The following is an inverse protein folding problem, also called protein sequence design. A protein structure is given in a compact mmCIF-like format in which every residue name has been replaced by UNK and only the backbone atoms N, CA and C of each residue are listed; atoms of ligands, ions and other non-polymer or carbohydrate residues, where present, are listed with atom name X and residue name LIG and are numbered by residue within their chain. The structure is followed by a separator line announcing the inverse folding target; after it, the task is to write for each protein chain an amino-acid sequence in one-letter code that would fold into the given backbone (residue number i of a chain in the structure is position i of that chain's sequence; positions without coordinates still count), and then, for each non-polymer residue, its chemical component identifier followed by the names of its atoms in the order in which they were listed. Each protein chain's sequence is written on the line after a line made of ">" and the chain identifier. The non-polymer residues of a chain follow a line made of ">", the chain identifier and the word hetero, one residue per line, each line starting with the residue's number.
data_IF_850585761716
#
_entry.id   IF_850585761716
#
_cell.length_a   1.000
_cell.length_b   1.000
_cell.length_c   1.000
_cell.angle_alpha   90.00
_cell.angle_beta   90.00
_cell.angle_gamma   90.00
#
_symmetry.space_group_name_H-M   'P 1'
#
loop_
_entity.id
_entity.type
_entity.pdbx_description
1 polymer ?
#
# COMPACT_ATOMS: atom_id res chain seq x y z
N UNK A 1 68.44 -17.76 0.52
CA UNK A 1 67.07 -17.30 -0.92
C UNK A 1 65.96 -18.47 -0.80
N UNK A 2 64.61 -17.92 -0.59
CA UNK A 2 63.42 -19.09 -0.67
C UNK A 2 63.08 -20.12 0.19
N UNK A 3 62.05 -20.31 0.76
CA UNK A 3 60.70 -19.51 1.12
C UNK A 3 59.92 -19.68 2.24
N UNK A 4 59.29 -18.92 2.98
CA UNK A 4 58.31 -19.55 3.85
C UNK A 4 56.96 -20.09 3.28
N UNK A 5 56.36 -21.38 3.62
CA UNK A 5 55.12 -21.81 3.32
C UNK A 5 54.09 -20.88 3.69
N UNK A 6 53.05 -20.77 2.58
CA UNK A 6 52.11 -19.96 2.73
C UNK A 6 51.09 -21.04 3.50
N UNK A 7 50.57 -20.80 4.57
CA UNK A 7 49.19 -21.58 4.83
C UNK A 7 48.55 -20.77 4.26
N UNK A 8 47.40 -21.99 3.23
CA UNK A 8 46.16 -21.85 2.33
C UNK A 8 45.32 -21.59 3.53
N UNK A 9 44.73 -20.15 3.89
CA UNK A 9 43.47 -19.88 4.56
C UNK A 9 42.85 -20.26 3.48
N UNK A 10 41.29 -21.26 3.55
CA UNK A 10 40.21 -21.37 2.87
C UNK A 10 39.36 -19.72 3.35
N UNK A 11 39.08 -19.32 2.73
CA UNK A 11 37.95 -18.05 2.53
C UNK A 11 36.64 -18.74 2.37
N UNK A 12 36.74 -18.99 3.83
CA UNK A 12 35.15 -18.92 3.85
C UNK A 12 34.18 -18.47 2.87
N UNK A 13 34.01 -18.21 2.34
CA UNK A 13 32.47 -17.85 1.19
C UNK A 13 31.75 -17.66 2.28
N UNK A 14 31.13 -16.30 2.43
CA UNK A 14 30.02 -16.11 3.20
C UNK A 14 28.86 -16.26 2.83
N UNK A 15 28.17 -16.79 3.11
CA UNK A 15 26.46 -16.86 2.01
C UNK A 15 26.15 -15.76 1.38
N UNK A 16 25.64 -15.90 0.52
CA UNK A 16 24.63 -14.95 0.31
C UNK A 16 23.35 -14.72 0.92
N UNK A 17 23.49 -13.83 1.44
CA UNK A 17 21.85 -13.84 2.17
C UNK A 17 21.05 -13.68 0.93
N UNK A 18 19.76 -15.10 0.61
CA UNK A 18 18.90 -14.63 0.33
C UNK A 18 18.13 -13.44 -0.32
N UNK A 19 17.93 -13.36 -0.88
CA UNK A 19 16.94 -12.05 -1.30
C UNK A 19 15.83 -12.13 -0.42
N UNK A 20 14.91 -11.38 0.08
CA UNK A 20 13.94 -10.86 0.92
C UNK A 20 12.65 -11.87 0.18
N UNK A 21 12.52 -11.82 -0.68
CA UNK A 21 11.35 -12.73 -1.64
C UNK A 21 12.05 -13.83 -2.25
N UNK A 22 11.56 -15.01 -2.72
CA UNK A 22 12.03 -15.79 -3.49
C UNK A 22 11.67 -15.34 -5.16
N UNK A 23 12.05 -16.24 -6.12
CA UNK A 23 11.73 -15.82 -7.26
C UNK A 23 10.51 -16.14 -7.47
N UNK A 24 10.35 -17.06 -7.49
CA UNK A 24 8.61 -17.16 -7.14
C UNK A 24 7.42 -15.95 -6.57
N UNK A 25 7.78 -16.43 -5.55
CA UNK A 25 7.19 -15.23 -4.48
C UNK A 25 7.24 -13.55 -5.21
N UNK A 26 8.35 -13.47 -6.14
CA UNK A 26 8.45 -12.11 -6.34
C UNK A 26 7.19 -12.10 -7.58
N UNK A 27 7.79 -13.38 -8.52
CA UNK A 27 6.82 -13.41 -10.01
C UNK A 27 5.48 -13.34 -9.82
N UNK A 28 4.75 -13.84 -8.40
CA UNK A 28 3.56 -13.91 -8.36
C UNK A 28 2.92 -12.17 -7.46
N UNK A 29 3.83 -11.91 -6.77
CA UNK A 29 3.29 -10.66 -6.51
C UNK A 29 3.41 -9.80 -7.08
N UNK A 30 4.93 -9.50 -8.49
CA UNK A 30 4.71 -8.65 -9.37
C UNK A 30 3.17 -9.11 -10.73
N UNK A 31 2.83 -10.12 -11.31
CA UNK A 31 1.69 -10.50 -11.13
C UNK A 31 0.80 -9.88 -10.71
N UNK A 32 0.11 -9.98 -9.61
CA UNK A 32 -0.99 -9.84 -8.54
C UNK A 32 -0.66 -7.98 -8.58
N UNK A 33 0.01 -7.60 -8.87
CA UNK A 33 0.19 -6.26 -8.89
C UNK A 33 0.01 -5.43 -9.91
N UNK A 34 0.56 -5.94 -11.15
CA UNK A 34 -0.42 -5.78 -12.38
C UNK A 34 -1.14 -5.69 -13.04
N UNK A 35 -1.89 -7.28 -12.37
CA UNK A 35 -3.43 -7.15 -12.34
C UNK A 35 -4.52 -6.38 -11.62
N UNK A 36 -4.13 -6.10 -10.81
CA UNK A 36 -4.86 -4.80 -9.81
C UNK A 36 -4.97 -3.54 -10.86
N UNK A 37 -2.93 -3.18 -10.83
CA UNK A 37 -3.02 -2.25 -12.24
C UNK A 37 -4.07 -2.25 -13.20
N UNK A 38 -3.90 -3.10 -13.82
CA UNK A 38 -4.58 -3.43 -14.82
C UNK A 38 -6.26 -3.45 -15.10
N UNK A 39 -6.82 -3.88 -13.67
CA UNK A 39 -7.80 -3.32 -13.22
C UNK A 39 -8.73 -2.23 -13.29
N UNK A 40 -7.19 -1.44 -12.01
CA UNK A 40 -8.21 -0.01 -11.96
C UNK A 40 -7.69 0.81 -13.52
N UNK A 41 -6.97 0.38 -14.11
CA UNK A 41 -6.83 1.06 -15.44
C UNK A 41 -8.13 0.96 -16.76
N UNK A 42 -8.68 -0.29 -16.52
CA UNK A 42 -10.00 -0.87 -16.80
C UNK A 42 -10.97 0.11 -16.13
N UNK A 43 -11.24 0.24 -14.96
CA UNK A 43 -12.34 1.14 -14.01
C UNK A 43 -12.54 2.43 -15.12
N UNK A 44 -10.91 2.95 -15.04
CA UNK A 44 -10.87 4.70 -15.27
C UNK A 44 -11.64 4.61 -17.06
N UNK A 45 -11.24 4.28 -17.77
CA UNK A 45 -10.96 3.77 -19.14
C UNK A 45 -12.29 3.33 -19.94
N UNK A 46 -12.26 1.90 -19.65
CA UNK A 46 -13.27 0.82 -20.12
C UNK A 46 -14.56 0.77 -19.76
N UNK A 47 -15.42 0.98 -21.14
CA UNK A 47 -16.85 0.54 -20.49
C UNK A 47 -17.10 -0.85 -21.16
N UNK A 48 -16.06 -1.51 -22.10
CA UNK A 48 -16.47 -3.00 -22.67
C UNK A 48 -15.16 -3.24 -23.13
N UNK A 49 -15.11 -5.01 -23.56
CA UNK A 49 -13.95 -5.36 -24.09
C UNK A 49 -12.65 -5.34 -23.02
N UNK A 50 -13.18 -6.20 -21.77
CA UNK A 50 -12.42 -5.75 -20.41
C UNK A 50 -11.16 -6.39 -20.44
N UNK A 51 -11.20 -7.61 -21.30
CA UNK A 51 -9.62 -8.31 -21.65
C UNK A 51 -9.08 -7.93 -23.05
N UNK A 52 -9.47 -7.31 -23.74
CA UNK A 52 -8.89 -6.92 -24.97
C UNK A 52 -8.51 -8.07 -25.64
N UNK A 53 -10.04 -9.08 -26.38
CA UNK A 53 -10.07 -9.91 -26.83
C UNK A 53 -9.85 -9.71 -28.50
N UNK A 54 -10.95 -8.50 -28.64
CA UNK A 54 -10.92 -7.72 -29.89
C UNK A 54 -9.61 -6.28 -29.67
N UNK A 55 -9.51 -5.91 -30.92
CA UNK A 55 -8.77 -4.34 -30.99
C UNK A 55 -8.91 -3.38 -30.54
N UNK A 56 -8.42 -3.02 -29.33
CA UNK A 56 -8.95 -1.82 -28.89
C UNK A 56 -9.87 -0.96 -29.82
N UNK A 57 -11.15 -0.57 -29.67
CA UNK A 57 -11.59 0.73 -30.30
C UNK A 57 -12.68 1.87 -29.29
N UNK A 58 -12.15 2.57 -30.43
CA UNK A 58 -13.04 3.88 -29.46
C UNK A 58 -14.30 3.85 -28.43
N UNK A 59 -15.15 3.33 -29.19
CA UNK A 59 -16.52 2.80 -28.36
C UNK A 59 -16.53 2.25 -27.20
N UNK A 60 -15.26 1.16 -26.94
CA UNK A 60 -14.84 0.42 -25.18
C UNK A 60 -14.48 1.40 -24.57
N UNK A 61 -14.38 2.59 -25.07
CA UNK A 61 -13.57 3.84 -23.84
C UNK A 61 -14.85 4.41 -23.53
N UNK A 62 -14.66 4.97 -22.29
CA UNK A 62 -15.91 5.53 -21.56
C UNK A 62 -15.53 7.19 -22.29
N UNK A 63 -17.26 8.30 -23.16
CA UNK A 63 -16.99 9.57 -23.40
C UNK A 63 -16.51 10.42 -21.93
N UNK A 64 -16.50 9.71 -20.57
CA UNK A 64 -16.04 10.81 -19.86
C UNK A 64 -15.13 9.77 -19.32
N UNK A 65 -13.75 10.59 -18.79
CA UNK A 65 -12.69 9.87 -17.93
C UNK A 65 -12.90 10.38 -17.19
N UNK A 66 -13.21 9.68 -16.00
CA UNK A 66 -13.29 9.99 -14.23
C UNK A 66 -12.40 8.96 -13.59
N UNK A 67 -11.47 9.50 -12.55
CA UNK A 67 -11.03 9.10 -11.72
C UNK A 67 -9.39 9.43 -11.91
N UNK A 68 -8.84 8.62 -10.48
CA UNK A 68 -7.00 9.22 -10.80
C UNK A 68 -6.45 8.11 -10.73
N UNK A 69 -5.59 8.05 -11.38
CA UNK A 69 -4.14 7.40 -11.82
C UNK A 69 -3.36 7.20 -11.04
N UNK A 70 -2.51 8.75 -10.36
CA UNK A 70 -1.44 9.06 -10.06
C UNK A 70 -0.98 8.10 -8.81
N UNK A 71 -2.23 7.85 -7.74
CA UNK A 71 -1.84 7.35 -6.69
C UNK A 71 -2.13 5.82 -6.88
N UNK A 72 -2.72 5.21 -7.91
CA UNK A 72 -3.01 3.95 -7.68
C UNK A 72 -2.03 2.89 -7.92
N UNK A 73 -0.56 3.06 -8.81
CA UNK A 73 -0.16 1.94 -8.52
C UNK A 73 0.69 1.84 -7.21
N UNK A 74 1.38 2.73 -6.78
CA UNK A 74 1.56 3.04 -5.24
C UNK A 74 0.83 2.41 -4.38
N UNK A 75 -0.21 2.68 -4.31
CA UNK A 75 -1.32 1.67 -3.47
C UNK A 75 -1.32 0.74 -3.68
N UNK A 76 -1.52 -0.04 -5.38
CA UNK A 76 -1.98 -1.37 -5.66
C UNK A 76 -0.52 -2.21 -5.21
N UNK A 77 0.61 -1.78 -4.90
CA UNK A 77 1.93 -2.04 -4.81
C UNK A 77 2.33 -1.85 -3.22
N UNK A 78 1.42 -1.50 -2.53
CA UNK A 78 1.59 -1.56 -0.77
C UNK A 78 0.74 -2.70 -0.10
N UNK A 79 -0.32 -2.72 -1.17
CA UNK A 79 -1.50 -3.19 -0.77
C UNK A 79 -1.17 -5.19 -0.95
N UNK A 80 -0.44 -5.20 -1.65
CA UNK A 80 -0.19 -6.61 -2.47
C UNK A 80 1.21 -7.25 -1.44
N UNK A 81 1.91 -5.69 -0.90
CA UNK A 81 3.35 -6.50 0.21
C UNK A 81 2.24 -6.88 1.18
N UNK A 82 1.39 -5.70 1.86
CA UNK A 82 0.79 -5.32 3.31
C UNK A 82 -0.39 -7.26 3.45
N UNK A 83 -0.94 -7.29 1.81
CA UNK A 83 -0.94 -8.89 2.36
C UNK A 83 -0.56 -9.88 1.87
N UNK A 84 0.57 -10.13 1.95
CA UNK A 84 1.82 -10.67 2.01
C UNK A 84 2.09 -11.08 3.46
N UNK A 85 2.20 -9.96 3.85
CA UNK A 85 2.74 -9.99 5.29
C UNK A 85 1.48 -10.32 6.33
N UNK A 86 0.20 -9.94 5.91
CA UNK A 86 -1.14 -10.29 6.80
C UNK A 86 -0.94 -12.18 6.40
N UNK A 87 -0.96 -12.79 5.25
CA UNK A 87 -1.14 -14.37 4.64
C UNK A 87 0.15 -14.54 5.87
N UNK A 88 1.32 -14.32 5.57
CA UNK A 88 2.57 -15.24 5.89
C UNK A 88 2.76 -15.10 7.72
N UNK A 89 2.46 -14.02 8.33
CA UNK A 89 2.22 -13.72 9.73
C UNK A 89 0.59 -13.77 10.78
N UNK A 90 0.02 -14.58 9.59
CA UNK A 90 -1.56 -14.01 10.43
C UNK A 90 -1.70 -12.98 11.18
N UNK A 91 -1.70 -11.82 10.51
CA UNK A 91 -2.01 -10.57 11.24
C UNK A 91 -3.39 -9.81 10.93
N UNK A 92 -3.59 -9.76 12.07
CA UNK A 92 -4.63 -8.71 12.14
C UNK A 92 -4.88 -7.40 11.85
N UNK A 93 -5.22 -6.92 10.63
CA UNK A 93 -4.70 -5.61 9.43
C UNK A 93 -6.02 -5.59 9.16
N UNK A 94 -5.63 -3.59 9.20
CA UNK A 94 -6.59 -3.18 8.73
C UNK A 94 -5.82 -2.16 7.65
N UNK A 95 -6.48 -1.15 6.75
CA UNK A 95 -5.99 -0.50 6.05
C UNK A 95 -6.75 1.09 6.13
N UNK A 96 -5.92 1.94 5.76
CA UNK A 96 -6.64 3.35 6.36
C UNK A 96 -5.67 4.43 4.58
N UNK A 97 -6.79 4.21 3.91
CA UNK A 97 -6.30 4.98 2.11
C UNK A 97 -6.67 6.67 2.58
N UNK A 98 -5.25 7.45 3.11
CA UNK A 98 -5.31 8.93 3.41
C UNK A 98 -5.59 9.52 1.62
N UNK A 99 -4.43 8.77 0.58
CA UNK A 99 -4.95 8.70 -1.05
C UNK A 99 -6.49 8.17 -1.49
N UNK A 100 -7.29 8.51 -0.52
CA UNK A 100 -8.29 7.79 -0.91
C UNK A 100 -9.15 8.36 -2.22
N UNK A 101 -9.15 8.68 -3.14
CA UNK A 101 -9.34 9.22 -4.21
C UNK A 101 -8.55 7.97 -5.55
N UNK A 102 -8.07 7.45 -5.05
CA UNK A 102 -7.43 6.05 -5.28
C UNK A 102 -8.14 4.64 -5.21
N UNK A 103 -9.48 5.50 -5.02
CA UNK A 103 -10.35 3.81 -5.03
C UNK A 103 -10.12 3.25 -6.10
N UNK A 104 -9.90 3.15 -7.57
CA UNK A 104 -10.31 1.92 -8.20
C UNK A 104 -8.92 0.51 -7.96
N UNK A 105 -8.22 1.23 -7.06
CA UNK A 105 -7.27 0.57 -6.46
C UNK A 105 -7.85 -0.15 -5.60
N UNK A 106 -8.64 0.20 -4.57
CA UNK A 106 -8.85 -0.63 -3.84
C UNK A 106 -10.48 -1.44 -4.23
N UNK A 107 -11.41 -0.94 -4.72
CA UNK A 107 -12.39 -1.87 -5.42
C UNK A 107 -11.39 -3.12 -6.16
N UNK A 108 -10.31 -3.15 -6.79
CA UNK A 108 -9.89 -3.80 -7.78
C UNK A 108 -8.94 -5.20 -6.81
N UNK A 109 -8.79 -4.46 -5.85
CA UNK A 109 -8.52 -5.63 -4.68
C UNK A 109 -8.82 -6.15 -4.15
N UNK A 110 -10.17 -5.90 -3.28
CA UNK A 110 -11.67 -6.33 -3.44
C UNK A 110 -12.41 -7.37 -4.41
N UNK A 111 -12.22 -6.83 -5.27
CA UNK A 111 -12.59 -7.93 -6.99
C UNK A 111 -11.50 -9.15 -7.15
N UNK A 112 -10.28 -9.12 -6.76
CA UNK A 112 -9.41 -9.93 -7.03
C UNK A 112 -8.86 -11.02 -5.29
N UNK A 113 -9.96 -10.43 -4.59
CA UNK A 113 -10.02 -11.27 -3.17
C UNK A 113 -11.17 -12.01 -3.21
N UNK A 114 -12.43 -11.77 -4.14
CA UNK A 114 -13.34 -12.06 -4.40
C UNK A 114 -14.49 -12.04 -3.09
N UNK A 115 -14.09 -10.95 -2.48
CA UNK A 115 -15.28 -10.02 -1.61
C UNK A 115 -15.69 -9.21 -2.07
N UNK A 116 -15.56 -8.53 -3.04
CA UNK A 116 -16.33 -7.46 -4.25
C UNK A 116 -17.20 -8.54 -4.74
N UNK A 117 -17.40 -9.42 -4.60
CA UNK A 117 -18.69 -10.65 -5.11
C UNK A 117 -19.32 -11.12 -4.15
N UNK A 118 -18.75 -11.50 -3.03
CA UNK A 118 -19.48 -11.94 -1.97
C UNK A 118 -21.02 -10.50 -1.96
N UNK A 119 -20.28 -9.33 -1.67
CA UNK A 119 -20.92 -8.14 -1.65
C UNK A 119 -21.90 -7.72 -2.33
N UNK A 120 -21.56 -8.05 -3.54
CA UNK A 120 -22.30 -7.70 -4.92
C UNK A 120 -21.85 -8.92 -6.18
N UNK A 121 -23.20 -9.79 -6.09
CA UNK A 121 -22.66 -11.01 -6.70
C UNK A 121 -23.14 -10.38 -8.37
N UNK A 122 -23.95 -9.51 -8.52
CA UNK A 122 -24.25 -9.29 -9.99
C UNK A 122 -22.40 -8.69 -10.84
N UNK A 123 -21.47 -8.98 -9.84
CA UNK A 123 -20.37 -8.41 -10.18
C UNK A 123 -19.21 -9.55 -9.83
N UNK A 124 -19.41 -11.02 -10.84
CA UNK A 124 -18.99 -11.89 -10.48
C UNK A 124 -17.09 -11.86 -10.83
N UNK A 125 -16.49 -12.98 -11.08
CA UNK A 125 -14.94 -12.98 -11.37
C UNK A 125 -14.73 -13.84 -12.47
N UNK A 126 -15.55 -13.37 -13.33
CA UNK A 126 -15.37 -13.71 -14.74
C UNK A 126 -15.32 -12.37 -15.97
N UNK A 127 -15.18 -12.71 -17.03
CA UNK A 127 -15.31 -11.76 -18.49
C UNK A 127 -16.51 -10.85 -18.23
N UNK A 128 -17.74 -11.04 -18.09
CA UNK A 128 -18.91 -10.27 -18.24
C UNK A 128 -19.06 -9.35 -16.61
N UNK A 129 -18.43 -10.60 -15.57
CA UNK A 129 -18.27 -9.26 -14.11
C UNK A 129 -17.21 -8.48 -14.32
N UNK A 130 -16.15 -8.38 -15.14
CA UNK A 130 -14.92 -7.79 -14.86
C UNK A 130 -15.36 -6.30 -16.23
N UNK A 131 -16.49 -6.67 -17.18
CA UNK A 131 -17.05 -5.69 -17.60
C UNK A 131 -17.76 -4.67 -17.16
N UNK A 132 -18.57 -5.46 -16.06
CA UNK A 132 -19.55 -4.65 -15.26
C UNK A 132 -18.80 -3.80 -14.22
N UNK A 133 -17.69 -4.45 -13.43
CA UNK A 133 -16.85 -3.60 -12.81
C UNK A 133 -16.18 -2.05 -13.35
N UNK A 134 -15.79 -2.13 -14.62
CA UNK A 134 -15.29 -1.74 -15.32
C UNK A 134 -15.88 -0.67 -15.51
N UNK A 135 -17.19 -0.41 -16.05
CA UNK A 135 -18.54 -0.12 -16.98
C UNK A 135 -19.34 0.52 -15.32
N UNK A 136 -19.26 0.51 -14.67
CA UNK A 136 -19.89 1.25 -13.11
C UNK A 136 -18.73 2.18 -12.60
N UNK A 137 -17.58 1.87 -12.45
CA UNK A 137 -16.97 2.97 -11.66
C UNK A 137 -17.24 4.03 -12.52
N UNK A 138 -17.24 5.08 -11.59
CA UNK A 138 -18.00 6.54 -11.49
C UNK A 138 -18.41 6.92 -13.04
N UNK A 139 -19.63 6.10 -12.97
CA UNK A 139 -20.57 6.13 -13.76
C UNK A 139 -22.21 6.43 -13.39
N UNK A 140 -22.78 7.03 -14.08
CA UNK A 140 -24.07 7.68 -13.79
C UNK A 140 -24.71 5.78 -13.27
N UNK A 141 -25.35 5.63 -12.17
CA UNK A 141 -25.72 4.64 -11.25
C UNK A 141 -24.82 4.01 -10.68
N UNK A 142 -23.48 4.03 -10.85
CA UNK A 142 -22.73 2.81 -10.66
C UNK A 142 -21.92 3.36 -9.41
N UNK A 143 -20.59 3.03 -9.07
CA UNK A 143 -19.56 3.10 -7.84
C UNK A 143 -18.84 4.94 -7.97
N UNK A 144 -18.46 5.34 -6.78
CA UNK A 144 -17.88 6.62 -6.07
C UNK A 144 -16.40 6.33 -6.99
N UNK A 145 -15.90 7.06 -6.87
CA UNK A 145 -14.31 7.25 -7.43
C UNK A 145 -13.08 7.32 -6.62
N UNK A 146 -13.83 7.24 -5.17
CA UNK A 146 -13.06 7.40 -3.96
C UNK A 146 -12.81 5.78 -3.69
N UNK A 147 -12.03 5.74 -2.40
CA UNK A 147 -12.56 4.66 -0.94
C UNK A 147 -14.00 4.62 -0.05
N UNK A 148 -15.14 4.64 -0.64
CA UNK A 148 -16.10 5.01 -0.42
C UNK A 148 -16.68 4.05 0.65
N UNK A 149 -17.97 4.36 1.53
CA UNK A 149 -18.35 3.29 2.36
C UNK A 149 -18.84 1.71 1.79
N UNK A 150 -18.76 2.19 0.56
CA UNK A 150 -19.47 0.67 -0.50
C UNK A 150 -18.36 -0.01 -0.78
N UNK A 151 -17.32 0.53 -0.50
CA UNK A 151 -16.21 -0.43 -0.52
C UNK A 151 -15.52 -1.68 0.15
N UNK A 152 -15.77 -2.61 0.03
CA UNK A 152 -15.42 -3.66 1.36
C UNK A 152 -14.15 -3.86 1.79
N UNK A 153 -14.29 -3.77 3.10
CA UNK A 153 -12.47 -3.01 3.59
C UNK A 153 -12.81 -1.51 4.17
N UNK A 154 -13.22 -0.55 3.36
CA UNK A 154 -12.97 0.33 3.56
C UNK A 154 -13.87 1.32 4.86
N UNK A 155 -13.01 1.61 5.93
CA UNK A 155 -13.20 2.87 7.51
C UNK A 155 -13.69 4.18 7.22
N UNK A 156 -12.34 4.61 6.08
CA UNK A 156 -11.96 6.27 5.63
C UNK A 156 -12.16 6.16 4.33
N UNK A 157 -12.78 7.36 3.34
CA UNK A 157 -12.60 7.33 2.52
C UNK A 157 -11.77 8.02 1.46
N UNK A 158 -11.35 9.01 2.47
CA UNK A 158 -10.15 9.60 2.15
C UNK A 158 -10.17 10.66 0.49
N UNK A 159 -11.18 11.39 0.78
CA UNK A 159 -12.21 12.40 0.45
C UNK A 159 -11.58 13.65 0.50
N UNK A 160 -11.91 13.99 1.42
CA UNK A 160 -11.32 15.35 2.19
C UNK A 160 -10.29 14.70 2.92
N UNK A 161 -8.83 15.22 2.59
CA UNK A 161 -7.49 14.84 3.07
C UNK A 161 -7.59 15.56 4.38
N UNK A 162 -6.50 14.39 5.17
CA UNK A 162 -6.17 15.02 6.59
C UNK A 162 -6.32 13.94 7.70
N UNK A 163 -7.02 12.92 7.37
CA UNK A 163 -8.08 12.52 8.91
C UNK A 163 -7.36 10.79 8.71
N UNK A 164 -6.34 10.52 7.74
CA UNK A 164 -5.75 9.29 7.50
C UNK A 164 -4.92 9.12 9.15
N UNK A 165 -4.32 9.64 9.89
CA UNK A 165 -3.92 8.97 10.87
C UNK A 165 -4.60 9.29 12.60
N UNK A 166 -5.66 10.09 12.44
CA UNK A 166 -6.67 10.29 13.59
C UNK A 166 -7.43 9.26 13.51
N UNK A 167 -7.87 9.12 11.69
CA UNK A 167 -8.94 7.60 12.19
C UNK A 167 -8.07 6.32 12.46
N UNK A 168 -6.97 6.29 12.00
CA UNK A 168 -5.79 5.10 12.27
C UNK A 168 -5.71 4.79 13.55
N UNK A 169 -4.98 5.75 14.16
CA UNK A 169 -4.84 5.98 16.05
C UNK A 169 -6.28 5.82 16.31
N UNK A 170 -7.08 5.90 15.98
CA UNK A 170 -8.92 6.00 16.67
C UNK A 170 -8.99 4.40 16.50
N UNK A 171 -8.90 3.44 15.55
CA UNK A 171 -8.93 2.17 15.27
C UNK A 171 -8.31 1.11 15.82
N UNK A 172 -7.36 1.64 16.27
CA UNK A 172 -5.77 1.20 17.19
C UNK A 172 -5.56 1.02 18.61
N UNK A 173 -6.45 2.16 19.31
CA UNK A 173 -6.95 2.07 20.65
C UNK A 173 -8.44 1.22 21.45
N UNK A 174 -7.69 0.48 22.06
CA UNK A 174 -8.21 -0.69 23.07
C UNK A 174 -8.26 -2.04 22.23
N UNK A 175 -7.95 -1.83 20.97
CA UNK A 175 -7.45 -3.30 19.62
C UNK A 175 -5.80 -3.92 19.91
N UNK A 176 -5.63 -4.95 21.42
CA UNK A 176 -4.01 -4.96 20.89
C UNK A 176 -3.86 -5.89 19.87
N UNK A 177 -4.20 -6.44 19.21
CA UNK A 177 -3.48 -7.38 18.31
C UNK A 177 -3.84 -6.52 16.38
N UNK A 178 -4.45 -5.32 16.85
CA UNK A 178 -5.04 -4.86 15.75
C UNK A 178 -3.51 -3.90 15.24
N UNK A 179 -3.14 -4.17 13.53
CA UNK A 179 -2.34 -3.37 13.22
C UNK A 179 -2.83 -2.39 12.47
N UNK A 180 -2.82 -1.34 12.17
CA UNK A 180 -3.47 -0.04 11.08
C UNK A 180 -2.23 0.05 10.07
N UNK A 181 -2.28 -0.56 8.99
CA UNK A 181 -1.78 0.09 7.75
C UNK A 181 -2.12 1.97 7.37
N UNK A 182 -1.53 3.29 7.84
CA UNK A 182 -2.05 3.73 7.39
C UNK A 182 -1.04 4.71 6.37
N UNK A 183 -1.74 4.32 5.11
CA UNK A 183 -1.06 5.40 4.21
C UNK A 183 -1.63 6.69 4.03
N UNK A 184 -0.79 7.33 3.78
CA UNK A 184 -0.59 8.53 3.63
C UNK A 184 0.24 9.33 2.61
N UNK A 185 -1.08 10.36 2.20
CA UNK A 185 -0.44 11.35 0.75
C UNK A 185 0.64 12.28 1.28
N UNK A 186 1.51 11.94 0.29
CA UNK A 186 2.54 13.56 0.40
C UNK A 186 1.69 15.04 0.31
N UNK A 187 0.76 14.96 -0.25
CA UNK A 187 -0.08 16.30 -0.14
C UNK A 187 -1.08 15.95 0.53
N UNK A 188 -1.20 15.00 1.35
CA UNK A 188 -2.13 14.52 1.88
C UNK A 188 -1.32 15.69 3.74
N UNK A 189 0.11 15.49 3.89
CA UNK A 189 0.40 15.57 4.73
C UNK A 189 1.28 17.28 4.88
N UNK A 190 0.54 17.85 4.10
CA UNK A 190 0.57 19.36 4.22
C UNK A 190 -0.38 19.63 4.53
N UNK A 191 -1.68 18.89 5.16
CA UNK A 191 -2.31 19.43 5.66
C UNK A 191 -2.67 19.37 7.10
N UNK A 192 -3.26 20.42 7.61
CA UNK A 192 -2.92 21.09 9.37
C UNK A 192 -3.23 19.16 10.40
N UNK A 193 -4.47 19.00 9.44
CA UNK A 193 -4.99 17.52 10.73
C UNK A 193 -4.35 16.57 10.45
N UNK A 194 -3.35 16.19 9.52
CA UNK A 194 -2.45 15.06 9.05
C UNK A 194 -1.06 15.16 9.91
N UNK A 195 -0.25 17.04 9.91
CA UNK A 195 0.77 17.30 10.53
C UNK A 195 0.69 17.56 11.73
N UNK A 196 -0.35 17.35 12.37
CA UNK A 196 -0.51 17.10 13.98
C UNK A 196 -0.66 15.82 14.34
N UNK A 197 -1.35 14.75 13.18
CA UNK A 197 -2.01 13.22 13.32
C UNK A 197 -0.47 12.02 13.65
N UNK A 198 -0.08 12.82 13.21
CA UNK A 198 1.84 11.97 13.50
C UNK A 198 2.22 12.00 15.30
N UNK A 199 1.53 12.81 16.05
CA UNK A 199 1.73 13.02 17.18
C UNK A 199 0.73 12.36 18.11
N UNK A 200 0.21 11.77 17.55
CA UNK A 200 -0.90 10.50 18.23
C UNK A 200 0.05 9.23 18.78
N UNK A 201 1.10 8.90 18.00
CA UNK A 201 2.04 7.76 18.90
C UNK A 201 2.14 7.87 20.48
N UNK A 202 1.80 9.29 21.06
CA UNK A 202 2.07 9.49 22.35
C UNK A 202 1.18 9.33 23.33
N UNK A 203 -0.09 8.52 22.77
CA UNK A 203 -1.26 8.42 23.86
C UNK A 203 -1.52 7.22 23.39
N UNK A 204 -0.75 6.20 22.27
CA UNK A 204 -1.10 5.22 22.30
C UNK A 204 -0.33 4.27 23.37
N UNK A 205 -0.46 3.32 24.07
CA UNK A 205 -0.09 2.55 25.05
C UNK A 205 0.09 1.10 24.43
N UNK A 206 1.25 0.26 24.06
CA UNK A 206 1.12 -0.77 23.58
C UNK A 206 1.49 -2.34 24.40
N UNK A 207 1.13 -1.87 25.50
CA UNK A 207 0.36 -3.14 26.21
C UNK A 207 -1.10 -3.52 26.25
N UNK A 208 -1.48 -2.11 25.57
CA UNK A 208 -3.21 -2.69 25.62
C UNK A 208 -3.54 -2.15 24.41
N UNK A 209 -3.04 -1.21 23.76
CA UNK A 209 -3.78 -0.74 22.33
C UNK A 209 -2.90 -1.64 20.93
N UNK A 210 -3.34 -1.47 19.97
CA UNK A 210 -2.66 -2.11 18.62
C UNK A 210 -1.67 -1.01 18.44
N UNK A 211 -1.41 -0.79 16.91
CA UNK A 211 -0.39 -0.60 16.23
C UNK A 211 -0.79 -0.06 15.57
N UNK A 212 -0.24 1.50 15.09
CA UNK A 212 -0.70 2.52 13.77
C UNK A 212 0.85 1.71 13.12
N UNK A 213 0.77 1.61 11.79
CA UNK A 213 2.18 1.43 10.98
C UNK A 213 1.54 2.39 9.81
N UNK A 214 2.57 3.93 10.40
CA UNK A 214 2.11 4.88 8.64
C UNK A 214 3.11 4.54 7.74
N UNK A 215 2.57 4.85 6.45
CA UNK A 215 3.66 4.69 4.97
C UNK A 215 3.15 6.15 4.53
N UNK A 216 4.30 6.84 4.39
CA UNK A 216 4.37 7.73 3.69
C UNK A 216 4.25 7.38 1.91
N UNK A 217 3.28 7.66 1.54
CA UNK A 217 3.12 7.64 0.28
C UNK A 217 4.07 8.68 -0.30
N UNK A 218 5.06 8.98 -0.43
CA UNK A 218 6.15 9.98 -1.36
C UNK A 218 6.41 10.08 -2.53
N UNK A 219 4.97 9.88 -3.50
CA UNK A 219 5.18 9.77 -4.75
C UNK A 219 5.64 10.88 -5.73
N UNK A 220 5.85 12.38 -4.72
CA UNK A 220 6.46 13.70 -5.32
C UNK A 220 5.28 14.73 -5.96
N UNK A 221 4.38 14.28 -5.66
CA UNK A 221 3.15 15.50 -6.41
C UNK A 221 1.97 15.20 -5.68
N UNK A 222 1.62 16.05 -5.64
CA UNK A 222 -0.28 16.71 -5.73
C UNK A 222 -0.63 16.79 -6.97
N UNK A 223 -1.84 17.18 -6.90
CA UNK A 223 -2.30 17.96 -8.49
C UNK A 223 -1.98 18.19 -9.30
N UNK A 224 -1.35 19.64 -8.91
CA UNK A 224 -0.56 20.51 -9.72
C UNK A 224 0.85 21.14 -9.26
N UNK A 225 1.39 20.47 -8.16
CA UNK A 225 2.85 20.57 -7.55
C UNK A 225 3.16 20.01 -6.89
N UNK A 226 4.73 19.93 -6.97
CA UNK A 226 5.32 19.32 -5.96
C UNK A 226 5.00 18.95 -4.44
N UNK A 227 4.89 17.91 -3.84
CA UNK A 227 4.86 18.18 -2.31
C UNK A 227 6.20 18.54 -1.62
N UNK A 228 6.23 19.35 -0.42
CA UNK A 228 7.20 19.69 0.59
C UNK A 228 8.27 18.34 0.78
N UNK A 229 7.68 17.72 1.59
CA UNK A 229 8.34 16.38 2.21
C UNK A 229 9.12 16.24 1.27
N UNK A 230 8.84 15.60 -0.42
CA UNK A 230 9.10 14.75 -1.08
C UNK A 230 9.93 15.75 -1.80
N UNK A 231 10.74 16.94 -1.23
CA UNK A 231 11.59 18.07 -1.60
C UNK A 231 12.67 18.27 -1.14
N UNK A 232 12.41 18.24 0.08
CA UNK A 232 13.46 18.79 1.35
C UNK A 232 14.96 17.39 1.41
N UNK A 233 15.59 17.79 1.66
CA UNK A 233 17.08 16.98 1.62
C UNK A 233 16.46 15.54 2.60
N UNK A 234 16.79 13.98 2.25
CA UNK A 234 16.63 13.44 3.29
C UNK A 234 16.93 12.83 4.28
N UNK A 235 17.96 13.62 4.78
CA UNK A 235 18.73 13.58 6.11
C UNK A 235 17.51 14.73 7.06
N UNK A 236 16.78 15.71 6.55
CA UNK A 236 16.02 16.59 7.11
C UNK A 236 14.61 15.70 7.13
N UNK A 237 14.22 15.27 6.26
CA UNK A 237 12.90 14.05 6.25
C UNK A 237 13.38 12.94 7.29
N UNK A 238 14.15 12.16 7.34
CA UNK A 238 14.64 11.14 8.59
C UNK A 238 14.27 11.96 9.66
N UNK A 239 15.16 12.99 10.22
CA UNK A 239 15.26 14.26 11.35
C UNK A 239 13.58 14.28 11.67
N UNK A 240 13.16 14.78 10.51
CA UNK A 240 11.51 15.22 10.85
C UNK A 240 10.83 13.90 11.44
N UNK A 241 10.76 12.96 10.94
CA UNK A 241 9.88 11.43 11.64
C UNK A 241 10.54 11.03 13.02
N UNK A 242 12.20 10.99 12.98
CA UNK A 242 12.95 10.55 14.54
C UNK A 242 12.29 11.42 15.49
N UNK A 243 12.40 12.62 14.92
CA UNK A 243 11.58 13.88 15.91
C UNK A 243 10.49 13.64 16.46
N UNK A 244 9.57 13.42 15.41
CA UNK A 244 7.88 12.68 15.87
C UNK A 244 8.25 11.41 16.74
N UNK A 245 9.28 10.79 17.39
CA UNK A 245 9.59 9.66 17.81
C UNK A 245 8.70 8.57 17.10
N UNK A 246 8.89 8.52 15.28
CA UNK A 246 8.66 6.94 14.60
C UNK A 246 10.12 6.37 14.11
N UNK A 247 11.11 5.35 13.99
CA UNK A 247 11.79 4.59 13.13
C UNK A 247 11.76 4.92 12.06
N UNK A 248 11.92 5.25 10.97
CA UNK A 248 11.35 5.75 9.35
C UNK A 248 12.66 4.97 8.48
N UNK A 249 11.83 4.23 7.78
CA UNK A 249 12.37 3.07 6.91
C UNK A 249 12.55 3.95 5.57
N UNK A 250 13.31 3.58 4.87
CA UNK A 250 13.00 4.15 2.83
C UNK A 250 12.82 3.12 2.19
N UNK A 251 12.31 2.86 0.97
CA UNK A 251 12.04 2.35 0.24
C UNK A 251 11.78 3.26 -1.11
N UNK A 252 12.98 2.85 -2.17
CA UNK A 252 13.02 3.93 -3.06
C UNK A 252 13.06 3.57 -4.14
N UNK A 253 13.01 3.60 -5.55
CA UNK A 253 13.04 3.05 -6.96
C UNK A 253 12.47 3.29 -7.78
N UNK A 254 12.57 2.92 -9.09
CA UNK A 254 11.45 2.70 -9.79
C UNK A 254 11.52 1.45 -10.86
N UNK A 255 12.51 0.69 -10.15
CA UNK A 255 12.22 -0.74 -11.04
C UNK A 255 11.34 -1.74 -9.99
N UNK A 256 10.62 -1.90 -10.91
CA UNK A 256 9.64 -2.71 -9.69
C UNK A 256 10.26 -4.17 -8.92
N UNK A 257 11.11 -5.01 -9.39
CA UNK A 257 11.58 -5.90 -8.90
C UNK A 257 12.51 -5.58 -7.99
N UNK A 258 13.47 -4.81 -7.84
CA UNK A 258 14.27 -3.86 -6.65
C UNK A 258 13.40 -3.23 -5.51
N UNK A 259 12.29 -2.64 -6.09
CA UNK A 259 11.37 -2.14 -4.86
C UNK A 259 10.47 -3.24 -4.63
N UNK A 260 9.90 -4.61 -5.21
CA UNK A 260 9.17 -5.33 -4.21
C UNK A 260 10.65 -6.17 -3.48
N UNK A 261 11.42 -5.96 -3.68
CA UNK A 261 12.34 -6.75 -2.83
C UNK A 261 12.83 -5.87 -1.58
N UNK A 262 13.04 -4.08 -1.80
CA UNK A 262 13.04 -3.50 -0.72
C UNK A 262 11.79 -3.66 0.51
N UNK A 263 10.76 -3.32 -0.11
CA UNK A 263 9.30 -3.65 0.68
C UNK A 263 9.12 -4.64 1.12
N UNK A 264 9.59 -5.26 0.98
CA UNK A 264 9.17 -6.86 1.79
C UNK A 264 10.72 -7.24 2.73
N UNK A 265 11.73 -6.64 2.33
CA UNK A 265 12.46 -6.63 3.42
C UNK A 265 11.92 -5.52 4.57
N UNK A 266 11.87 -4.01 4.34
CA UNK A 266 11.24 -3.00 5.05
C UNK A 266 10.05 -3.54 6.07
N UNK A 267 8.78 -4.75 5.32
CA UNK A 267 7.81 -4.78 6.22
C UNK A 267 8.05 -6.03 6.99
N UNK A 268 8.96 -6.71 6.72
CA UNK A 268 9.30 -8.01 7.32
C UNK A 268 10.04 -7.60 8.21
N UNK A 269 10.77 -6.67 8.44
CA UNK A 269 11.70 -5.41 9.68
C UNK A 269 10.14 -5.03 10.51
N UNK A 270 9.51 -4.21 9.81
CA UNK A 270 8.33 -3.36 10.67
C UNK A 270 7.58 -4.47 11.25
N UNK A 271 7.07 -5.39 10.85
CA UNK A 271 6.05 -6.45 11.25
C UNK A 271 6.80 -6.98 12.79
N UNK A 272 8.03 -7.42 12.57
CA UNK A 272 8.73 -8.04 13.93
C UNK A 272 8.96 -7.27 14.62
N UNK A 273 9.32 -5.92 13.94
CA UNK A 273 9.89 -5.18 15.34
C UNK A 273 8.77 -4.71 16.14
N UNK A 274 7.43 -4.04 15.61
CA UNK A 274 5.71 -4.48 16.32
C UNK A 274 5.99 -5.36 16.84
N UNK A 275 5.89 -6.61 16.51
CA UNK A 275 5.62 -7.62 17.33
C UNK A 275 6.41 -7.65 18.74
N UNK A 276 8.22 -7.68 18.30
CA UNK A 276 8.94 -6.99 19.80
C UNK A 276 8.48 -5.86 20.68
N UNK A 277 8.03 -4.85 20.07
CA UNK A 277 7.42 -3.54 20.85
C UNK A 277 5.99 -4.33 22.05
N UNK A 278 5.19 -5.35 21.43
CA UNK A 278 4.10 -5.82 21.91
C UNK A 278 4.37 -6.77 22.91
N UNK A 279 5.26 -7.53 22.66
CA UNK A 279 5.82 -8.61 23.81
C UNK A 279 6.39 -7.79 24.64
N UNK A 280 7.65 -6.68 24.61
CA UNK A 280 8.04 -6.45 25.59
C UNK A 280 7.25 -5.30 26.54
N UNK A 281 6.21 -4.71 26.00
CA UNK A 281 5.32 -3.91 26.49
C UNK A 281 3.99 -4.96 27.43
N UNK A 282 4.09 -5.75 27.48
CA UNK A 282 3.06 -6.99 28.01
C UNK A 282 3.22 -7.84 28.42
N UNK A 283 4.81 -7.78 28.85
CA UNK A 283 5.10 -8.62 30.45
C UNK A 283 4.65 -8.16 31.78
#
# INVERSE_FOLDING_TARGET
>A
MVSPETASMKETASGKSAAPLSADELRLMDAYWRASNYLSVGQIYLLDNPLLREPLKREHIKPRLLGHWGTSPGLNMLYVHLNRVIKRDDLDMIYIIGPGHGGPSLVAHAYLEGTYTEFYPNIAEDAEGMQRLFKQFSFPGGIPSHVAPETPGSIHEGGELGYALSHAYGAAFDNPNLVVACIVGDGEAETGPLATGWQSNKFLNPARDGCVLPILHLNGYKIANPCFLARIPHDELKKFFEGMGYKPYFVEGHDPAKVHQQLADVLDTATAEIRQIWDDARI
#
